data_IF_412952937614
#
_entry.id   IF_412952937614
#
_cell.length_a   1.000
_cell.length_b   1.000
_cell.length_c   1.000
_cell.angle_alpha   90.00
_cell.angle_beta   90.00
_cell.angle_gamma   90.00
#
_symmetry.space_group_name_H-M   'P 1'
#
loop_
_entity.id
_entity.type
_entity.pdbx_description
1 polymer ?
#
# COMPACT_ATOMS: atom_id res chain seq x y z
N UNK A 1 11.77 2.17 3.64
CA UNK A 1 11.47 1.09 4.80
C UNK A 1 10.89 -0.14 4.55
N UNK A 2 10.97 -1.47 5.48
CA UNK A 2 10.26 -2.56 4.98
C UNK A 2 8.92 -3.17 4.60
N UNK A 3 7.93 -2.11 5.34
CA UNK A 3 7.07 -2.09 4.83
C UNK A 3 6.49 -2.11 3.50
N UNK A 4 6.84 -1.01 2.82
CA UNK A 4 6.82 -0.57 1.62
C UNK A 4 7.55 -1.74 0.54
N UNK A 5 8.72 -2.12 0.74
CA UNK A 5 8.84 -3.11 0.02
C UNK A 5 7.86 -4.47 -0.09
N UNK A 6 7.77 -5.04 1.12
CA UNK A 6 6.64 -6.10 1.08
C UNK A 6 5.14 -6.02 0.71
N UNK A 7 4.95 -4.79 0.30
CA UNK A 7 3.53 -4.10 -0.08
C UNK A 7 3.33 -4.26 -1.65
N UNK A 8 5.12 -4.12 -2.07
CA UNK A 8 5.02 -3.81 -3.55
C UNK A 8 5.51 -5.41 -3.67
N UNK A 9 6.27 -6.12 -3.34
CA UNK A 9 6.84 -7.39 -3.94
C UNK A 9 5.32 -8.61 -3.92
N UNK A 10 4.11 -8.24 -2.69
CA UNK A 10 3.52 -8.57 -2.34
C UNK A 10 2.38 -8.38 -3.86
N UNK A 11 1.98 -7.20 -4.15
CA UNK A 11 1.28 -6.48 -4.91
C UNK A 11 2.11 -7.12 -6.54
N UNK A 12 3.16 -7.41 -6.87
CA UNK A 12 3.69 -7.83 -7.94
C UNK A 12 3.33 -9.13 -8.16
N UNK A 13 3.73 -10.27 -7.27
CA UNK A 13 3.19 -11.52 -7.06
C UNK A 13 1.99 -11.84 -7.21
N UNK A 14 1.40 -11.43 -6.66
CA UNK A 14 -0.14 -11.92 -6.27
C UNK A 14 -1.48 -10.56 -7.54
N UNK A 15 -1.12 -9.32 -7.80
CA UNK A 15 -1.48 -9.02 -8.65
C UNK A 15 -1.03 -9.06 -10.24
N UNK A 16 -0.83 -9.91 -11.58
CA UNK A 16 -0.59 -9.53 -12.18
C UNK A 16 -1.39 -8.56 -13.05
N UNK A 17 -2.19 -8.01 -12.96
CA UNK A 17 -3.55 -6.95 -13.88
C UNK A 17 -2.81 -5.47 -13.64
N UNK A 18 -1.86 -5.33 -13.10
CA UNK A 18 -1.69 -4.25 -12.62
C UNK A 18 -0.31 -3.99 -12.62
N UNK A 19 0.59 -2.28 -12.97
CA UNK A 19 1.66 -2.06 -12.59
C UNK A 19 1.91 -1.10 -11.65
N UNK A 20 2.50 -1.85 -10.32
CA UNK A 20 2.67 -0.67 -8.75
C UNK A 20 3.59 0.25 -9.41
N UNK A 21 3.18 1.63 -9.89
CA UNK A 21 4.35 2.73 -9.56
C UNK A 21 4.97 2.97 -8.97
N UNK A 22 3.94 3.60 -7.55
CA UNK A 22 4.32 3.78 -5.68
C UNK A 22 4.15 3.16 -5.24
N UNK A 23 4.51 3.45 -3.65
CA UNK A 23 3.91 3.12 -2.47
C UNK A 23 4.38 3.77 -1.40
N UNK A 24 3.93 4.77 -1.11
CA UNK A 24 3.70 5.30 0.29
C UNK A 24 3.29 4.60 1.21
N UNK A 25 3.69 4.50 2.73
CA UNK A 25 3.29 4.45 3.55
C UNK A 25 3.68 5.81 4.65
N UNK A 26 2.48 6.69 5.26
CA UNK A 26 2.58 7.34 6.03
C UNK A 26 2.27 6.71 7.29
N UNK A 27 2.75 7.66 8.27
CA UNK A 27 1.69 7.36 9.80
C UNK A 27 1.77 8.67 10.33
N UNK A 28 0.16 9.13 10.22
CA UNK A 28 -0.30 10.11 10.56
C UNK A 28 0.36 10.34 11.76
N UNK A 29 1.04 11.81 12.08
CA UNK A 29 1.07 12.38 13.54
C UNK A 29 -0.07 12.24 14.47
N UNK A 30 -1.38 12.47 14.30
CA UNK A 30 -2.36 12.41 15.32
C UNK A 30 -2.86 11.21 15.70
N UNK A 31 -2.24 10.14 15.05
CA UNK A 31 -2.81 8.21 15.17
C UNK A 31 -1.85 7.54 14.79
N UNK A 32 -0.89 7.02 16.02
CA UNK A 32 0.01 6.31 16.21
C UNK A 32 -0.54 4.79 16.10
N UNK A 33 -1.75 4.37 16.01
CA UNK A 33 -2.60 3.12 15.81
C UNK A 33 -2.46 2.96 14.76
N UNK A 34 -2.62 3.55 13.47
CA UNK A 34 -2.68 3.01 11.93
C UNK A 34 -1.59 3.46 11.10
N UNK A 35 -1.73 2.91 9.72
CA UNK A 35 -0.33 3.09 8.87
C UNK A 35 -1.23 3.75 7.64
N UNK A 36 -1.15 4.17 6.60
CA UNK A 36 -2.23 4.82 5.56
C UNK A 36 -0.96 4.44 4.55
N UNK A 37 -1.47 2.96 3.97
CA UNK A 37 -0.31 2.47 2.57
C UNK A 37 -1.18 3.51 1.30
N UNK A 38 -0.26 4.38 0.66
CA UNK A 38 -1.02 4.62 -0.36
C UNK A 38 -0.13 3.67 -1.64
N UNK A 39 -0.94 3.45 -2.72
CA UNK A 39 -0.60 2.72 -3.90
C UNK A 39 -0.80 3.36 -5.05
N UNK A 40 -0.03 3.75 -5.95
CA UNK A 40 -0.43 4.32 -7.18
C UNK A 40 -0.16 3.12 -8.09
N UNK A 41 -1.17 2.93 -9.07
CA UNK A 41 -0.61 2.24 -9.88
C UNK A 41 -1.73 2.04 -11.52
N UNK A 42 -1.00 1.47 -12.38
CA UNK A 42 -1.59 1.40 -13.56
C UNK A 42 -2.15 0.25 -13.70
N UNK A 43 -3.72 0.16 -14.18
CA UNK A 43 -4.03 -1.06 -15.22
C UNK A 43 -3.54 -1.31 -16.35
N UNK A 44 -3.30 -2.19 -16.02
CA UNK A 44 -2.42 -2.69 -18.09
C UNK A 44 -3.28 -2.80 -19.11
N UNK A 45 -4.52 -3.12 -18.92
CA UNK A 45 -5.58 -3.64 -19.53
C UNK A 45 -5.95 -1.98 -20.54
N UNK A 46 -6.21 -1.27 -19.53
CA UNK A 46 -6.53 -0.34 -20.40
C UNK A 46 -5.86 1.23 -19.93
N UNK A 47 -4.86 1.23 -20.00
CA UNK A 47 -3.58 2.28 -19.29
C UNK A 47 -4.17 3.04 -18.00
N UNK A 48 -5.30 2.97 -17.16
CA UNK A 48 -5.27 3.58 -16.69
C UNK A 48 -5.02 3.84 -15.33
N UNK A 49 -4.34 4.89 -15.39
CA UNK A 49 -3.86 5.66 -13.77
C UNK A 49 -5.23 5.40 -12.33
N UNK A 50 -4.49 4.83 -11.27
CA UNK A 50 -5.34 4.64 -9.92
C UNK A 50 -4.56 5.04 -8.46
N UNK A 51 -5.46 5.70 -7.69
CA UNK A 51 -4.64 5.81 -6.11
C UNK A 51 -5.35 4.65 -5.52
N UNK A 52 -5.45 3.81 -4.91
CA UNK A 52 -5.65 3.01 -3.66
C UNK A 52 -4.67 3.44 -2.21
N UNK A 53 -5.95 4.07 -1.47
CA UNK A 53 -5.70 4.27 -0.29
C UNK A 53 -5.81 3.67 1.06
N UNK A 54 -5.08 2.06 1.53
CA UNK A 54 -5.31 1.91 2.20
C UNK A 54 -5.17 1.87 3.98
N UNK A 55 -5.89 1.72 4.84
CA UNK A 55 -5.59 1.75 5.97
C UNK A 55 -4.90 0.80 6.98
N UNK A 56 -3.90 0.51 7.18
CA UNK A 56 -3.90 -0.86 8.14
C UNK A 56 -4.02 -0.13 9.65
N UNK A 57 -4.17 -0.62 10.22
CA UNK A 57 -4.75 -0.83 11.51
C UNK A 57 -3.22 -1.55 12.83
N UNK A 58 -2.39 -0.63 13.22
CA UNK A 58 -1.71 -1.48 14.76
C UNK A 58 -2.53 -1.89 15.47
N UNK A 59 -3.12 -2.66 15.54
CA UNK A 59 -3.84 -3.79 16.78
C UNK A 59 -2.72 -3.74 17.53
N UNK A 60 -2.25 -2.95 18.81
CA UNK A 60 -1.51 -3.50 19.74
C UNK A 60 -2.07 -5.04 20.13
N UNK A 61 -1.14 -6.00 19.58
CA UNK A 61 -1.36 -7.44 20.56
C UNK A 61 -1.57 -7.15 21.50
N UNK A 62 -2.35 -7.91 22.37
CA UNK A 62 -2.59 -7.74 24.03
C UNK A 62 -1.31 -8.67 24.00
N UNK A 63 -0.42 -8.09 24.51
CA UNK A 63 0.96 -8.20 25.36
C UNK A 63 0.45 -8.99 26.89
#
# INVERSE_FOLDING_TARGET
>A
TMVQSRVQDALVRWEPRIDVLDVRVETPPEARNFLLIRIDYRIRANNAFYNLVYPFFLTEGPG
#
